data_IF_315214541758
#
_entry.id   IF_315214541758
#
_cell.length_a   1.000
_cell.length_b   1.000
_cell.length_c   1.000
_cell.angle_alpha   90.00
_cell.angle_beta   90.00
_cell.angle_gamma   90.00
#
_symmetry.space_group_name_H-M   'P 1'
#
loop_
_entity.id
_entity.type
_entity.pdbx_description
1 polymer ?
#
# COMPACT_ATOMS: atom_id res chain seq x y z
N UNK A 1 25.26 8.11 -12.69
CA UNK A 1 24.54 7.40 -12.00
C UNK A 1 23.28 7.74 -11.51
N UNK A 2 22.31 7.56 -11.84
CA UNK A 2 20.96 8.10 -11.20
C UNK A 2 21.43 7.64 -9.73
N UNK A 3 21.53 7.82 -8.88
CA UNK A 3 21.80 7.38 -7.38
C UNK A 3 20.53 7.38 -6.80
N UNK A 4 19.18 6.74 -7.12
CA UNK A 4 18.59 6.76 -6.48
C UNK A 4 18.06 4.73 -6.07
N UNK A 5 17.77 4.72 -5.07
CA UNK A 5 17.43 2.93 -4.73
C UNK A 5 16.38 2.70 -5.80
N UNK A 6 15.62 1.53 -6.81
CA UNK A 6 15.27 0.82 -7.88
C UNK A 6 14.03 0.00 -6.81
N UNK A 7 14.39 -0.75 -5.65
CA UNK A 7 13.86 -1.20 -4.96
C UNK A 7 14.02 -1.16 -3.28
N UNK A 8 13.45 -1.85 -2.16
CA UNK A 8 13.99 -2.25 -1.24
C UNK A 8 15.36 -2.63 -0.41
N UNK A 9 16.00 -1.70 -0.28
CA UNK A 9 17.35 -1.87 0.42
C UNK A 9 17.53 -2.31 2.14
N UNK A 10 16.65 -1.97 2.78
CA UNK A 10 17.04 -2.27 4.13
C UNK A 10 15.40 -2.33 4.68
N UNK A 11 14.85 -2.89 5.65
CA UNK A 11 13.66 -2.90 6.37
C UNK A 11 14.18 -2.60 8.19
N UNK A 12 13.78 -1.33 8.72
CA UNK A 12 13.62 -1.49 9.71
C UNK A 12 13.06 -0.84 10.60
N UNK A 13 12.78 -2.13 12.02
CA UNK A 13 11.20 -1.63 12.82
C UNK A 13 11.99 -0.63 13.66
N UNK A 14 11.01 0.31 13.79
CA UNK A 14 11.44 1.36 15.05
C UNK A 14 9.75 1.35 16.18
N UNK A 15 10.20 1.81 17.32
CA UNK A 15 8.87 1.66 18.17
C UNK A 15 7.69 2.73 17.58
N UNK A 16 8.05 3.69 17.53
CA UNK A 16 6.92 4.45 16.79
C UNK A 16 7.54 5.22 15.64
N UNK A 17 6.15 5.32 14.63
CA UNK A 17 6.61 6.58 13.68
C UNK A 17 5.78 7.87 13.54
N UNK A 18 5.14 8.18 14.63
CA UNK A 18 3.75 9.23 14.47
C UNK A 18 2.15 8.45 14.20
N UNK A 19 2.26 9.23 13.08
CA UNK A 19 1.17 9.63 12.54
C UNK A 19 0.77 8.65 11.20
N UNK A 20 2.21 7.91 11.26
CA UNK A 20 2.03 6.55 10.27
C UNK A 20 2.01 5.06 10.32
N UNK A 21 1.72 4.03 9.87
CA UNK A 21 2.30 2.92 9.79
C UNK A 21 4.07 2.51 9.81
N UNK A 22 4.47 3.37 8.49
CA UNK A 22 5.32 2.86 7.55
C UNK A 22 6.02 4.09 6.97
N UNK A 23 6.89 4.39 6.82
CA UNK A 23 7.52 4.81 5.74
C UNK A 23 8.74 4.86 5.13
N UNK A 24 9.56 5.02 3.45
CA UNK A 24 10.30 4.97 2.87
C UNK A 24 11.34 5.95 2.52
N UNK A 25 12.25 6.07 2.86
CA UNK A 25 13.13 7.01 1.98
C UNK A 25 13.56 6.37 0.12
N UNK A 26 13.00 6.81 -0.84
CA UNK A 26 12.76 6.66 -1.86
C UNK A 26 14.39 6.84 -2.60
N UNK A 27 14.86 7.82 -2.03
CA UNK A 27 16.63 7.76 -2.72
C UNK A 27 17.43 6.73 -2.11
N UNK A 28 17.16 5.80 -0.76
CA UNK A 28 18.00 4.97 -0.40
C UNK A 28 17.35 3.48 -0.35
N UNK A 29 16.13 3.73 -0.75
CA UNK A 29 15.33 2.14 0.12
C UNK A 29 15.02 2.00 0.93
N UNK A 30 15.12 2.85 1.74
CA UNK A 30 15.75 1.90 3.33
C UNK A 30 13.31 2.47 3.53
N UNK A 31 13.49 1.31 4.28
CA UNK A 31 11.59 1.44 4.91
C UNK A 31 11.99 0.89 6.39
N UNK A 32 11.28 2.02 6.89
CA UNK A 32 11.06 1.83 8.19
C UNK A 32 9.51 1.71 8.70
N UNK A 33 9.12 0.38 9.46
CA UNK A 33 8.41 -0.20 10.03
C UNK A 33 7.87 0.65 11.85
N UNK A 34 6.77 1.17 11.85
CA UNK A 34 5.87 0.96 13.28
C UNK A 34 5.59 0.12 14.25
N UNK A 35 6.85 -0.46 15.32
CA UNK A 35 5.90 -1.07 16.31
C UNK A 35 4.34 -1.27 16.49
N UNK A 36 3.81 -0.04 16.86
CA UNK A 36 2.98 0.52 17.61
C UNK A 36 1.43 -0.14 16.82
N UNK A 37 2.29 0.56 15.66
CA UNK A 37 1.41 0.81 14.39
C UNK A 37 1.01 -0.66 13.72
N UNK A 38 2.07 -1.57 13.56
CA UNK A 38 2.39 -2.77 12.65
C UNK A 38 1.45 -3.63 13.30
N UNK A 39 1.91 -4.12 14.68
CA UNK A 39 1.38 -5.01 15.32
C UNK A 39 -0.04 -5.20 15.68
N UNK A 40 -0.92 -4.53 15.73
CA UNK A 40 -2.33 -4.60 15.89
C UNK A 40 -2.61 -5.47 14.14
N UNK A 41 -2.10 -5.03 13.12
CA UNK A 41 -2.98 -4.66 11.97
C UNK A 41 -2.59 -6.12 11.68
N UNK A 42 -4.34 -7.01 10.85
CA UNK A 42 -3.56 -8.13 9.96
C UNK A 42 -2.44 -8.18 9.38
N UNK A 43 -2.00 -9.62 8.71
CA UNK A 43 -0.82 -10.28 8.07
C UNK A 43 -1.00 -9.56 6.69
N UNK A 44 -2.23 -9.58 6.44
CA UNK A 44 -2.42 -9.45 4.61
C UNK A 44 -2.15 -7.33 4.90
N UNK A 45 -2.81 -6.45 5.83
CA UNK A 45 -2.94 -5.50 6.04
C UNK A 45 -1.26 -4.77 5.36
N UNK A 46 -0.58 -5.75 6.97
CA UNK A 46 0.63 -5.47 6.97
C UNK A 46 1.58 -5.38 6.02
N UNK A 47 1.25 -6.38 4.49
CA UNK A 47 2.05 -7.04 3.48
C UNK A 47 1.28 -5.83 2.64
N UNK A 48 0.21 -5.10 2.74
CA UNK A 48 -0.01 -4.07 1.16
C UNK A 48 0.40 -2.97 2.08
N UNK A 49 0.90 -2.53 3.43
CA UNK A 49 1.16 -1.14 3.92
C UNK A 49 3.05 -1.61 3.30
N UNK A 50 3.26 -2.44 3.37
CA UNK A 50 4.51 -3.04 3.11
C UNK A 50 5.37 -2.75 1.10
N UNK A 51 4.30 -3.33 0.25
CA UNK A 51 3.91 -3.14 -1.09
C UNK A 51 3.65 -1.85 -1.83
N UNK A 52 2.85 -1.09 -0.51
CA UNK A 52 2.51 0.35 -1.16
C UNK A 52 4.08 1.36 -0.88
N UNK A 53 4.65 1.56 0.89
CA UNK A 53 6.18 1.69 0.53
C UNK A 53 6.88 1.57 -0.63
N UNK A 54 7.16 0.32 -1.16
CA UNK A 54 7.85 -0.21 -2.33
C UNK A 54 7.62 0.25 -3.44
N UNK A 55 6.27 0.79 -3.46
CA UNK A 55 5.47 1.39 -4.59
C UNK A 55 6.24 2.71 -5.01
N UNK A 56 6.62 3.63 -3.91
CA UNK A 56 6.90 4.58 -3.98
C UNK A 56 8.39 4.62 -4.06
N UNK A 57 9.27 3.62 -3.97
CA UNK A 57 10.87 3.56 -4.50
C UNK A 57 11.14 2.91 -5.51
N UNK A 58 9.91 2.25 -6.24
CA UNK A 58 9.91 1.48 -7.54
C UNK A 58 9.61 2.18 -8.75
N UNK A 59 8.65 3.57 -8.56
CA UNK A 59 8.00 4.27 -8.78
C UNK A 59 8.62 5.21 -8.99
N UNK A 60 9.70 5.51 -8.06
CA UNK A 60 10.19 7.11 -7.84
C UNK A 60 8.84 8.18 -7.62
N UNK A 61 7.84 7.97 -6.81
CA UNK A 61 6.83 8.60 -7.16
C UNK A 61 6.39 9.25 -5.93
N UNK A 62 5.53 10.53 -5.32
CA UNK A 62 4.70 10.81 -4.79
C UNK A 62 3.47 11.19 -4.90
N UNK A 63 3.09 10.23 -5.74
CA UNK A 63 1.53 10.66 -6.38
C UNK A 63 0.80 8.67 -5.69
N UNK A 64 0.32 8.74 -4.13
CA UNK A 64 -0.51 8.12 -4.10
C UNK A 64 -1.16 7.33 -4.59
N UNK A 65 -2.13 7.73 -5.24
CA UNK A 65 -3.04 7.17 -6.59
C UNK A 65 -2.36 5.85 -7.18
N UNK A 66 -1.38 6.41 -8.08
CA UNK A 66 -0.07 5.68 -8.81
C UNK A 66 0.31 4.65 -7.96
N UNK A 67 0.41 5.10 -6.60
CA UNK A 67 1.49 4.06 -5.74
C UNK A 67 0.35 2.69 -4.96
N UNK A 68 -1.18 3.73 -5.22
CA UNK A 68 -1.74 2.71 -4.20
C UNK A 68 -1.96 1.43 -6.14
N UNK A 69 -2.04 1.54 -6.58
CA UNK A 69 -2.74 1.30 -7.92
C UNK A 69 -1.11 0.12 -8.30
N UNK A 70 0.18 0.37 -7.90
CA UNK A 70 1.14 -0.90 -8.14
C UNK A 70 0.62 -1.87 -6.62
N UNK A 71 0.67 -1.32 -5.96
CA UNK A 71 0.00 -2.40 -4.58
C UNK A 71 -0.44 -3.34 -4.88
N UNK A 72 -1.82 -2.77 -5.06
CA UNK A 72 -2.98 -3.23 -5.49
C UNK A 72 -2.77 -4.32 -6.59
N UNK A 73 -2.06 -3.80 -7.22
CA UNK A 73 -1.42 -4.69 -8.59
C UNK A 73 -0.83 -6.03 -8.10
N UNK A 74 0.22 -5.63 -7.39
CA UNK A 74 0.78 -6.85 -6.83
C UNK A 74 0.47 -7.62 -5.83
N UNK A 75 -0.26 -6.62 -5.00
CA UNK A 75 -1.08 -7.76 -4.15
C UNK A 75 -1.92 -8.58 -4.72
N UNK A 76 -2.71 -8.32 -5.79
CA UNK A 76 -3.92 -9.44 -6.23
C UNK A 76 -2.93 -10.12 -7.09
N UNK A 77 -1.68 -9.92 -8.17
CA UNK A 77 -0.91 -11.28 -8.85
C UNK A 77 -1.04 -12.07 -7.97
N UNK A 78 -0.30 -11.66 -6.24
CA UNK A 78 0.54 -12.68 -5.49
C UNK A 78 -0.99 -13.55 -5.24
N UNK A 79 -1.88 -13.06 -5.12
CA UNK A 79 -3.48 -14.28 -4.84
C UNK A 79 -4.04 -14.25 -3.42
N UNK A 80 -3.69 -12.82 -2.94
CA UNK A 80 -4.77 -11.94 -1.71
C UNK A 80 -5.59 -11.86 -2.11
N UNK A 81 -6.33 -11.72 -0.66
CA UNK A 81 -7.81 -11.33 -1.14
C UNK A 81 -7.96 -9.75 -1.15
N UNK A 82 -8.92 -9.79 -2.13
CA UNK A 82 -9.37 -8.28 -3.01
C UNK A 82 -9.47 -7.46 -1.74
N UNK A 83 -10.87 -8.16 -1.23
CA UNK A 83 -11.70 -7.29 -0.14
C UNK A 83 -10.34 -7.26 0.91
N UNK A 84 -9.56 -7.93 1.60
CA UNK A 84 -8.88 -7.20 2.56
C UNK A 84 -7.45 -5.97 2.13
N UNK A 85 -7.45 -5.80 0.39
CA UNK A 85 -6.51 -5.12 0.18
C UNK A 85 -7.77 -3.69 0.21
N UNK A 86 -8.84 -3.49 0.07
CA UNK A 86 -9.50 -2.08 0.43
C UNK A 86 -9.44 -2.10 2.02
N UNK A 87 -9.81 -3.27 3.00
CA UNK A 87 -9.99 -2.88 4.40
C UNK A 87 -8.22 -2.19 4.82
N UNK A 88 -7.43 -2.90 4.18
CA UNK A 88 -6.04 -2.31 4.70
C UNK A 88 -5.70 -0.81 4.19
N UNK A 89 -6.31 -0.44 3.23
CA UNK A 89 -6.20 1.03 3.44
C UNK A 89 -7.24 1.96 3.75
N UNK A 90 -8.29 1.74 3.87
CA UNK A 90 -9.52 2.45 4.65
C UNK A 90 -9.35 2.01 6.23
N UNK A 91 -9.22 1.15 7.01
CA UNK A 91 -8.29 0.94 8.32
C UNK A 91 -7.28 2.55 8.69
N UNK A 92 -6.60 2.86 7.42
CA UNK A 92 -5.54 3.48 8.40
C UNK A 92 -5.62 5.09 7.28
N UNK A 93 -6.54 5.32 6.24
CA UNK A 93 -6.66 6.65 5.88
C UNK A 93 -8.26 7.38 6.73
N UNK A 94 -8.00 8.81 6.73
CA UNK A 94 -9.39 9.24 7.70
C UNK A 94 -10.23 9.37 6.34
N UNK A 95 -11.19 9.37 6.43
CA UNK A 95 -12.16 9.51 5.42
C UNK A 95 -12.73 11.07 5.29
N UNK A 96 -12.56 11.93 6.29
CA UNK A 96 -12.99 13.25 6.47
C UNK A 96 -12.18 14.44 5.81
N UNK A 97 -10.49 13.58 4.67
CA UNK A 97 -10.16 14.60 4.20
C UNK A 97 -10.53 13.55 3.10
N UNK A 98 -10.93 14.75 1.84
CA UNK A 98 -10.95 14.35 0.51
C UNK A 98 -10.27 13.46 -0.22
N UNK A 99 -8.69 14.17 -0.04
CA UNK A 99 -8.13 12.85 -0.62
C UNK A 99 -7.83 11.73 -0.34
N UNK A 100 -8.49 11.03 0.76
CA UNK A 100 -8.33 9.78 1.25
C UNK A 100 -9.23 9.19 1.02
N UNK A 101 -10.34 10.17 1.24
CA UNK A 101 -12.34 9.42 0.64
C UNK A 101 -11.92 8.67 -0.80
N UNK A 102 -11.30 10.13 -1.70
CA UNK A 102 -10.84 9.28 -2.99
C UNK A 102 -10.06 7.75 -3.24
N UNK A 103 -8.86 8.00 -2.46
CA UNK A 103 -8.33 6.95 -2.78
C UNK A 103 -9.08 5.74 -2.04
N UNK A 104 -9.65 5.81 -1.34
CA UNK A 104 -10.42 4.46 -0.70
C UNK A 104 -11.91 4.45 -1.43
N UNK A 105 -11.88 5.23 -2.40
CA UNK A 105 -12.93 4.49 -3.69
C UNK A 105 -11.89 3.97 -4.79
N UNK A 106 -11.26 4.70 -4.88
CA UNK A 106 -9.87 4.01 -6.45
C UNK A 106 -10.31 2.44 -6.26
N UNK A 107 -9.44 2.49 -4.61
CA UNK A 107 -8.95 0.84 -4.41
C UNK A 107 -10.27 -0.26 -4.68
N UNK A 108 -11.33 0.15 -3.99
CA UNK A 108 -12.63 -0.64 -4.21
C UNK A 108 -13.07 -0.72 -5.79
N UNK A 109 -12.70 -0.06 -6.64
CA UNK A 109 -12.97 -0.20 -8.15
C UNK A 109 -11.81 -0.70 -8.60
N UNK A 110 -10.18 -0.61 -8.17
CA UNK A 110 -9.63 -1.61 -8.62
C UNK A 110 -9.89 -3.12 -8.35
N UNK A 111 -10.25 -3.38 -6.81
CA UNK A 111 -10.55 -4.20 -6.41
C UNK A 111 -11.81 -5.20 -7.08
N UNK A 112 -12.83 -4.14 -8.23
CA UNK A 112 -14.25 -4.71 -8.90
C UNK A 112 -13.71 -4.85 -9.81
N UNK A 113 -12.75 -3.87 -10.56
CA UNK A 113 -12.17 -4.40 -11.92
C UNK A 113 -11.16 -5.57 -11.92
N UNK A 114 -10.83 -5.87 -11.09
CA UNK A 114 -9.79 -6.94 -11.01
C UNK A 114 -10.30 -8.38 -10.99
N UNK A 115 -11.34 -8.02 -10.22
CA UNK A 115 -12.23 -9.11 -9.67
C UNK A 115 -13.15 -9.70 -10.85
N UNK A 116 -13.38 -8.60 -11.93
CA UNK A 116 -14.17 -9.09 -13.23
C UNK A 116 -13.53 -9.26 -14.49
N UNK A 117 -12.39 -9.09 -14.36
CA UNK A 117 -11.01 -9.52 -15.63
C UNK A 117 -10.56 -10.69 -14.83
N UNK A 118 -10.35 -11.29 -14.00
CA UNK A 118 -9.59 -12.21 -13.74
C UNK A 118 -10.72 -13.53 -13.44
N UNK A 119 -11.69 -13.05 -12.61
CA UNK A 119 -12.71 -14.07 -12.05
C UNK A 119 -13.73 -13.66 -12.81
N UNK A 120 -14.25 -13.13 -13.83
CA UNK A 120 -15.57 -13.11 -14.34
C UNK A 120 -16.41 -12.74 -13.43
N UNK A 121 -16.36 -12.13 -12.18
CA UNK A 121 -17.60 -11.85 -10.80
C UNK A 121 -18.13 -10.43 -11.48
N UNK A 122 -18.89 -9.99 -11.59
CA UNK A 122 -19.91 -8.88 -11.67
C UNK A 122 -20.31 -8.33 -10.48
N UNK A 123 -20.28 -9.02 -9.16
CA UNK A 123 -20.80 -8.74 -7.78
C UNK A 123 -19.81 -8.56 -6.71
N UNK A 124 -19.32 -7.85 -6.37
CA UNK A 124 -17.79 -7.13 -5.17
C UNK A 124 -19.15 -6.86 -3.74
#
# INVERSE_FOLDING_TARGET
MNGWATEITKVTWVPDLGATPARVNRRTGEMFLSYKHMKALPKEHRLFIMLHEMGHVVLQSTDEMQVDDWAFKKYADMGYSLNASVKALTTILNDQKPEHAWRMYLQLERAKEYDREHYGNTNI
#
